data_IF_056322976376
#
_entry.id   IF_056322976376
#
_cell.length_a   1.000
_cell.length_b   1.000
_cell.length_c   1.000
_cell.angle_alpha   90.00
_cell.angle_beta   90.00
_cell.angle_gamma   90.00
#
_symmetry.space_group_name_H-M   'P 1'
#
loop_
_entity.id
_entity.type
_entity.pdbx_description
1 polymer ?
#
# COMPACT_ATOMS: atom_id res chain seq x y z
N UNK A 1 -17.21 -55.50 -14.66
CA UNK A 1 -18.48 -55.09 -14.80
C UNK A 1 -18.68 -53.97 -14.28
N UNK A 2 -18.68 -53.13 -15.38
CA UNK A 2 -19.16 -51.52 -14.65
C UNK A 2 -20.85 -50.91 -14.42
N UNK A 3 -20.80 -51.14 -13.64
CA UNK A 3 -22.68 -50.81 -13.57
C UNK A 3 -22.29 -49.13 -13.53
N UNK A 4 -22.95 -48.77 -14.59
CA UNK A 4 -23.62 -47.66 -15.11
C UNK A 4 -24.78 -47.66 -14.47
N UNK A 5 -24.80 -47.02 -13.32
CA UNK A 5 -26.31 -46.32 -12.78
C UNK A 5 -26.16 -45.64 -10.90
N UNK A 6 -25.96 -44.34 -11.58
CA UNK A 6 -26.83 -43.13 -10.58
C UNK A 6 -26.62 -41.95 -11.67
N UNK A 7 -27.28 -41.55 -12.63
CA UNK A 7 -27.61 -40.49 -13.46
C UNK A 7 -27.90 -39.09 -12.44
N UNK A 8 -28.48 -39.43 -11.56
CA UNK A 8 -28.87 -38.89 -10.37
C UNK A 8 -27.58 -38.44 -9.13
N UNK A 9 -26.95 -39.19 -8.61
CA UNK A 9 -25.93 -38.71 -7.74
C UNK A 9 -24.64 -37.95 -7.57
N UNK A 10 -25.23 -37.26 -6.63
CA UNK A 10 -24.31 -35.63 -6.99
C UNK A 10 -22.68 -36.57 -6.60
N UNK A 11 -21.94 -36.59 -7.27
CA UNK A 11 -20.72 -36.56 -6.74
C UNK A 11 -19.81 -36.17 -6.06
N UNK A 12 -19.28 -36.88 -5.03
CA UNK A 12 -18.21 -36.60 -3.27
C UNK A 12 -16.96 -36.42 -3.83
N UNK A 13 -16.40 -34.82 -4.02
CA UNK A 13 -15.10 -34.38 -3.72
C UNK A 13 -14.70 -34.71 -2.23
N UNK A 14 -13.76 -34.93 -2.27
CA UNK A 14 -12.59 -35.59 -0.90
C UNK A 14 -11.77 -34.80 -1.01
N UNK A 15 -11.36 -33.56 0.24
CA UNK A 15 -9.92 -32.76 0.69
C UNK A 15 -9.67 -33.09 1.87
N UNK A 16 -8.02 -32.70 2.11
CA UNK A 16 -8.02 -32.30 3.17
C UNK A 16 -7.44 -30.77 3.67
N UNK A 17 -8.14 -29.96 2.37
CA UNK A 17 -7.50 -28.53 2.33
C UNK A 17 -9.11 -27.68 3.08
N UNK A 18 -9.26 -28.13 4.76
CA UNK A 18 -10.27 -27.33 4.79
C UNK A 18 -10.81 -26.21 4.78
N UNK A 19 -9.98 -25.23 4.35
CA UNK A 19 -10.51 -23.84 3.76
C UNK A 19 -11.27 -23.90 2.64
N UNK A 20 -11.00 -24.66 1.61
CA UNK A 20 -11.85 -25.14 0.78
C UNK A 20 -13.32 -25.49 0.99
N UNK A 21 -13.25 -26.60 1.67
CA UNK A 21 -14.47 -27.69 2.06
C UNK A 21 -15.60 -26.56 3.03
N UNK A 22 -14.84 -25.43 3.90
CA UNK A 22 -15.96 -25.04 4.64
C UNK A 22 -16.92 -23.65 3.21
N UNK A 23 -15.75 -23.32 2.56
CA UNK A 23 -15.99 -22.14 1.43
C UNK A 23 -17.26 -23.13 0.99
N UNK A 24 -16.70 -24.22 0.09
CA UNK A 24 -17.93 -25.26 -0.78
C UNK A 24 -19.13 -24.95 0.07
N UNK A 25 -19.29 -25.59 1.71
CA UNK A 25 -20.38 -25.69 2.66
C UNK A 25 -20.47 -24.79 2.86
N UNK A 26 -20.46 -23.33 2.86
CA UNK A 26 -21.06 -22.45 3.58
C UNK A 26 -22.29 -21.72 2.21
N UNK A 27 -21.62 -21.96 1.07
CA UNK A 27 -22.00 -21.15 -0.11
C UNK A 27 -23.03 -22.47 -0.48
N UNK A 28 -23.33 -23.25 -0.16
CA UNK A 28 -24.17 -24.43 -0.53
C UNK A 28 -25.41 -24.60 0.58
N UNK A 29 -25.21 -23.91 1.48
CA UNK A 29 -26.40 -23.30 3.08
C UNK A 29 -26.70 -21.89 2.68
N UNK A 30 -26.28 -21.29 1.17
CA UNK A 30 -26.35 -19.33 0.90
C UNK A 30 -25.70 -18.84 1.83
N UNK A 31 -25.13 -18.70 2.30
CA UNK A 31 -24.33 -17.90 3.38
C UNK A 31 -22.82 -17.15 1.62
N UNK A 32 -23.32 -15.66 2.07
CA UNK A 32 -22.53 -15.11 0.99
C UNK A 32 -20.92 -15.38 1.51
N UNK A 33 -20.00 -15.37 0.51
CA UNK A 33 -18.30 -15.53 0.98
C UNK A 33 -17.72 -14.27 0.72
N UNK A 34 -18.49 -13.30 0.21
CA UNK A 34 -17.87 -11.87 -0.59
C UNK A 34 -17.10 -11.36 0.27
N UNK A 35 -17.33 -11.12 1.59
CA UNK A 35 -16.35 -10.72 2.60
C UNK A 35 -14.87 -11.15 2.84
N UNK A 36 -15.19 -12.78 2.92
CA UNK A 36 -13.98 -13.37 3.24
C UNK A 36 -12.92 -13.65 1.86
N UNK A 37 -13.62 -13.78 0.57
CA UNK A 37 -12.73 -14.15 -0.72
C UNK A 37 -12.46 -11.97 -0.98
N UNK A 38 -12.38 -11.25 -0.52
CA UNK A 38 -11.56 -10.26 -0.63
C UNK A 38 -10.27 -10.10 -0.08
N UNK A 39 -10.24 -10.84 1.17
CA UNK A 39 -8.99 -10.91 1.80
C UNK A 39 -8.19 -12.36 1.74
N UNK A 40 -8.75 -12.97 0.72
CA UNK A 40 -8.18 -14.48 0.31
C UNK A 40 -7.46 -14.12 -0.74
N UNK A 41 -5.78 -14.70 -0.78
CA UNK A 41 -4.85 -14.91 -1.80
C UNK A 41 -5.54 -15.37 -2.65
N UNK A 42 -5.45 -15.56 -4.22
CA UNK A 42 -5.74 -16.70 -4.92
C UNK A 42 -7.20 -16.53 -4.90
N UNK A 43 -7.91 -15.44 -4.75
CA UNK A 43 -9.38 -15.15 -4.63
C UNK A 43 -10.27 -15.46 -6.13
N UNK A 44 -9.58 -15.19 -7.59
CA UNK A 44 -10.06 -15.82 -8.00
C UNK A 44 -10.37 -17.11 -8.88
N UNK A 45 -9.41 -18.12 -8.32
CA UNK A 45 -9.27 -19.52 -8.08
C UNK A 45 -10.46 -20.02 -7.67
N UNK A 46 -10.51 -19.73 -6.09
CA UNK A 46 -11.88 -19.17 -5.21
C UNK A 46 -13.15 -19.44 -6.13
N UNK A 47 -13.47 -18.13 -6.83
CA UNK A 47 -15.10 -17.86 -7.43
C UNK A 47 -14.79 -18.72 -8.37
N UNK A 48 -13.74 -19.38 -9.29
CA UNK A 48 -13.68 -20.07 -10.25
C UNK A 48 -13.97 -21.29 -9.97
N UNK A 49 -13.76 -22.49 -8.87
CA UNK A 49 -14.47 -23.09 -8.21
C UNK A 49 -15.80 -23.26 -8.05
N UNK A 50 -15.97 -21.75 -7.21
CA UNK A 50 -16.93 -21.91 -6.60
C UNK A 50 -18.42 -21.65 -7.54
N UNK A 51 -17.93 -20.98 -8.59
CA UNK A 51 -18.82 -20.95 -10.55
C UNK A 51 -19.21 -22.09 -11.12
N UNK A 52 -17.49 -23.58 -10.65
CA UNK A 52 -18.17 -25.03 -11.39
C UNK A 52 -18.73 -26.00 -10.34
N UNK A 53 -18.78 -25.43 -8.78
CA UNK A 53 -19.59 -26.05 -7.66
C UNK A 53 -21.02 -25.73 -7.93
N UNK A 54 -21.30 -24.67 -8.56
CA UNK A 54 -23.00 -24.11 -8.62
C UNK A 54 -23.27 -24.73 -10.05
N UNK A 55 -22.25 -24.99 -10.97
CA UNK A 55 -23.10 -25.45 -11.82
C UNK A 55 -23.25 -27.14 -11.74
N UNK A 56 -21.64 -27.99 -11.84
CA UNK A 56 -21.78 -28.77 -11.12
C UNK A 56 -22.40 -29.15 -9.88
N UNK A 57 -23.68 -30.28 -9.52
CA UNK A 57 -23.68 -30.55 -8.27
C UNK A 57 -22.71 -31.15 -7.43
N UNK A 58 -21.77 -30.93 -6.75
CA UNK A 58 -20.84 -31.63 -6.12
C UNK A 58 -20.87 -31.64 -4.56
N UNK A 59 -20.89 -32.40 -4.13
CA UNK A 59 -20.73 -32.76 -2.84
C UNK A 59 -18.93 -32.90 -2.20
N UNK A 60 -18.50 -31.92 -1.33
CA UNK A 60 -17.26 -31.81 -0.57
C UNK A 60 -17.43 -32.10 0.31
N UNK A 61 -16.66 -33.01 0.75
CA UNK A 61 -16.24 -33.59 2.07
C UNK A 61 -14.99 -33.19 2.45
N UNK A 62 -14.32 -32.85 3.92
CA UNK A 62 -13.52 -32.57 4.45
C UNK A 62 -12.73 -34.14 4.41
N UNK A 63 -11.48 -34.77 4.61
CA UNK A 63 -11.15 -36.04 4.95
C UNK A 63 -9.60 -35.10 5.36
N UNK A 64 -8.77 -36.24 6.47
CA UNK A 64 -7.96 -35.81 7.68
C UNK A 64 -6.80 -36.02 6.40
N UNK A 65 -5.78 -34.67 6.32
CA UNK A 65 -4.60 -34.91 5.65
C UNK A 65 -3.99 -36.00 6.55
N UNK A 66 -2.99 -36.61 5.71
CA UNK A 66 -1.76 -37.92 5.85
C UNK A 66 -2.54 -38.78 7.07
N UNK A 67 -3.89 -39.47 6.97
CA UNK A 67 -4.20 -40.08 7.98
C UNK A 67 -3.58 -41.62 7.55
N UNK A 68 -3.31 -42.82 8.63
CA UNK A 68 -2.73 -43.80 8.59
C UNK A 68 -4.21 -44.80 7.79
N UNK A 69 -5.27 -44.56 7.68
CA UNK A 69 -6.67 -44.75 8.05
C UNK A 69 -6.63 -45.55 6.24
N UNK A 70 -8.05 -46.29 6.42
CA UNK A 70 -7.90 -47.68 4.65
C UNK A 70 -9.03 -47.19 4.88
N UNK A 71 -9.64 -45.99 4.90
CA UNK A 71 -11.27 -45.34 4.41
C UNK A 71 -10.95 -45.27 2.91
N UNK A 72 -11.91 -45.22 2.31
CA UNK A 72 -12.43 -44.85 1.26
C UNK A 72 -11.64 -43.47 0.62
N UNK A 73 -12.34 -42.10 1.63
CA UNK A 73 -11.51 -41.34 1.16
C UNK A 73 -10.17 -40.90 1.63
N UNK A 74 -9.26 -41.39 2.70
CA UNK A 74 -8.24 -41.38 2.40
C UNK A 74 -7.70 -41.84 1.33
N UNK A 75 -7.52 -42.95 1.05
CA UNK A 75 -6.75 -43.82 0.31
C UNK A 75 -6.50 -42.56 -1.00
N UNK A 76 -7.82 -42.00 -2.33
CA UNK A 76 -7.08 -41.23 -3.12
C UNK A 76 -6.76 -39.64 -2.59
N UNK A 77 -7.10 -38.81 -1.55
CA UNK A 77 -6.11 -38.27 -0.44
C UNK A 77 -4.78 -38.41 -0.54
N UNK A 78 -4.43 -39.63 -0.70
CA UNK A 78 -3.00 -39.62 -0.36
C UNK A 78 -2.57 -39.94 -1.33
N UNK A 79 -3.12 -40.45 -2.23
CA UNK A 79 -2.48 -40.61 -3.68
C UNK A 79 -2.31 -39.09 -4.16
N UNK A 80 -2.95 -38.30 -4.06
CA UNK A 80 -3.24 -36.69 -4.12
C UNK A 80 -1.88 -36.05 -3.81
N UNK A 81 -1.62 -36.13 -2.61
CA UNK A 81 -1.10 -35.66 -1.84
C UNK A 81 0.38 -35.88 -2.26
N UNK A 82 0.58 -37.55 -2.23
CA UNK A 82 1.83 -38.08 -3.48
C UNK A 82 2.00 -37.31 -4.22
N UNK A 83 1.46 -37.70 -5.30
CA UNK A 83 1.38 -36.56 -6.63
C UNK A 83 1.58 -34.96 -7.25
N UNK A 84 0.83 -34.49 -5.73
CA UNK A 84 1.41 -33.02 -5.21
C UNK A 84 2.75 -32.80 -4.73
N UNK A 85 3.16 -33.75 -3.52
CA UNK A 85 4.52 -33.63 -3.24
C UNK A 85 5.56 -34.24 -4.37
N UNK A 86 5.45 -35.08 -4.89
CA UNK A 86 6.11 -35.51 -6.41
C UNK A 86 6.92 -34.38 -7.13
N UNK A 87 5.43 -33.79 -7.47
CA UNK A 87 5.83 -32.59 -8.35
C UNK A 87 6.44 -31.50 -8.36
N UNK A 88 6.16 -31.21 -6.93
CA UNK A 88 7.17 -30.29 -5.98
C UNK A 88 8.75 -30.29 -6.44
N UNK A 89 9.20 -31.79 -6.30
CA UNK A 89 10.34 -31.81 -6.96
C UNK A 89 10.80 -31.47 -8.25
N UNK A 90 9.65 -31.25 -9.24
CA UNK A 90 10.27 -31.17 -10.34
C UNK A 90 9.27 -29.83 -10.66
N UNK A 91 9.54 -28.35 -10.24
CA UNK A 91 8.16 -27.16 -10.38
C UNK A 91 8.58 -26.49 -12.04
N UNK A 92 9.94 -26.91 -12.78
CA UNK A 92 10.15 -26.38 -14.15
C UNK A 92 9.34 -27.32 -15.14
N UNK A 93 8.89 -28.63 -14.66
CA UNK A 93 7.99 -29.63 -15.40
C UNK A 93 6.38 -29.52 -15.28
N UNK A 94 5.92 -28.49 -14.09
CA UNK A 94 4.74 -28.09 -13.70
C UNK A 94 4.38 -26.86 -14.71
N UNK A 95 3.26 -27.03 -15.52
CA UNK A 95 2.99 -25.54 -16.57
C UNK A 95 2.24 -24.73 -14.92
N UNK A 96 2.61 -23.47 -14.71
CA UNK A 96 2.01 -22.66 -14.09
C UNK A 96 0.25 -22.83 -14.44
N UNK A 97 -0.81 -22.78 -13.20
CA UNK A 97 -2.01 -22.97 -13.68
C UNK A 97 -2.01 -21.60 -14.16
N UNK A 98 -3.19 -21.41 -15.34
CA UNK A 98 -3.75 -19.89 -16.00
C UNK A 98 -4.41 -19.45 -15.24
N UNK A 99 -4.19 -17.85 -14.66
CA UNK A 99 -4.88 -17.31 -13.78
C UNK A 99 -6.50 -17.02 -14.35
N UNK A 100 -7.50 -17.21 -13.81
CA UNK A 100 -8.80 -17.34 -14.21
C UNK A 100 -9.38 -16.00 -14.39
N UNK A 101 -8.98 -15.39 -15.37
CA UNK A 101 -9.27 -13.64 -15.74
C UNK A 101 -10.78 -13.53 -15.87
N UNK A 102 -11.86 -14.30 -16.14
CA UNK A 102 -12.92 -14.18 -16.48
C UNK A 102 -13.62 -14.45 -14.95
N UNK A 103 -13.22 -14.78 -13.70
CA UNK A 103 -13.43 -14.21 -12.48
C UNK A 103 -13.07 -13.20 -11.81
N UNK A 104 -12.13 -12.75 -12.19
CA UNK A 104 -11.28 -11.77 -11.29
C UNK A 104 -12.24 -10.35 -11.44
N UNK A 105 -12.30 -9.35 -10.60
CA UNK A 105 -12.63 -8.35 -10.39
C UNK A 105 -12.84 -7.31 -11.40
N UNK A 106 -14.04 -6.71 -11.58
CA UNK A 106 -13.99 -5.76 -12.79
C UNK A 106 -12.56 -4.79 -12.77
N UNK A 107 -12.16 -4.61 -11.84
CA UNK A 107 -11.33 -3.78 -12.03
C UNK A 107 -9.70 -4.09 -11.08
N UNK A 108 -8.85 -5.11 -11.72
CA UNK A 108 -7.64 -6.13 -11.20
C UNK A 108 -6.54 -4.91 -11.78
N UNK A 109 -5.44 -4.74 -10.30
CA UNK A 109 -3.99 -4.42 -10.82
C UNK A 109 -3.20 -4.89 -11.61
N UNK A 110 -2.79 -4.58 -12.53
CA UNK A 110 -1.88 -5.39 -13.49
C UNK A 110 -0.35 -4.95 -13.44
N UNK A 111 1.09 -5.87 -13.48
CA UNK A 111 2.14 -5.10 -13.57
C UNK A 111 2.78 -6.03 -14.37
N UNK A 112 3.74 -5.40 -15.61
CA UNK A 112 4.55 -6.14 -16.14
C UNK A 112 5.15 -7.02 -15.58
N UNK A 113 5.89 -6.65 -14.63
CA UNK A 113 6.94 -7.60 -13.79
C UNK A 113 6.39 -8.66 -12.57
N UNK A 114 4.63 -8.24 -12.24
CA UNK A 114 4.56 -8.77 -11.21
C UNK A 114 3.14 -9.64 -11.62
N UNK A 115 2.54 -9.75 -12.69
CA UNK A 115 1.53 -10.02 -13.08
C UNK A 115 -0.33 -9.34 -12.67
N UNK A 116 -1.09 -9.88 -12.14
CA UNK A 116 -2.13 -9.77 -12.11
C UNK A 116 -2.34 -9.71 -10.28
N UNK A 117 -2.54 -8.37 -9.96
CA UNK A 117 -2.09 -8.10 -8.11
C UNK A 117 -3.94 -8.58 -7.40
N UNK A 118 -4.12 -9.93 -7.32
CA UNK A 118 -5.21 -10.09 -6.52
C UNK A 118 -5.38 -9.87 -5.09
N UNK A 119 -4.72 -9.35 -4.32
CA UNK A 119 -4.86 -9.40 -2.77
C UNK A 119 -3.82 -8.21 -1.66
N UNK A 120 -4.48 -7.67 -1.08
CA UNK A 120 -4.07 -6.79 -0.35
C UNK A 120 -2.68 -5.64 -1.19
N UNK A 121 -3.55 -5.19 -1.73
CA UNK A 121 -3.02 -3.94 -2.48
C UNK A 121 -2.42 -2.62 -1.97
N UNK A 122 -3.32 -2.22 -0.62
CA UNK A 122 -2.71 -1.07 0.71
C UNK A 122 -1.11 -2.04 0.74
N UNK A 123 -0.53 -3.28 1.44
CA UNK A 123 0.80 -4.07 1.38
C UNK A 123 1.30 -4.22 0.27
N UNK A 124 0.75 -4.41 -1.22
CA UNK A 124 1.79 -4.39 -2.27
C UNK A 124 2.37 -3.01 -2.22
N UNK A 125 1.47 -1.82 -2.68
CA UNK A 125 1.38 -0.58 -2.50
C UNK A 125 2.82 0.22 -1.37
N UNK A 126 2.75 -0.02 -0.46
CA UNK A 126 3.19 0.25 0.94
C UNK A 126 4.69 -0.69 0.25
N UNK A 127 4.50 -1.84 0.30
CA UNK A 127 5.74 -2.30 -0.10
C UNK A 127 6.57 -1.58 -1.52
N UNK A 128 6.18 -1.50 -2.31
CA UNK A 128 6.77 -0.75 -2.87
C UNK A 128 7.67 0.58 -2.76
N UNK A 129 6.50 1.24 -2.02
CA UNK A 129 7.20 2.72 -1.36
C UNK A 129 8.07 2.67 -0.24
N UNK A 130 7.65 1.51 0.51
CA UNK A 130 9.07 1.22 1.56
C UNK A 130 10.29 0.54 1.12
N UNK A 131 10.29 -0.02 -0.50
CA UNK A 131 11.11 -0.39 -1.33
C UNK A 131 12.06 1.08 -1.91
N UNK A 132 11.33 1.83 -2.05
CA UNK A 132 11.45 3.27 -3.40
C UNK A 132 12.27 3.96 -2.26
N UNK A 133 11.46 4.29 -0.86
CA UNK A 133 11.94 5.19 -0.04
C UNK A 133 13.55 4.20 0.55
N UNK A 134 13.52 2.84 1.09
CA UNK A 134 14.27 2.19 1.20
C UNK A 134 15.82 2.31 0.09
N UNK A 135 15.07 2.23 -0.88
CA UNK A 135 16.56 2.11 -2.16
C UNK A 135 16.96 3.68 -1.84
N UNK A 136 16.23 4.80 -1.44
CA UNK A 136 16.56 6.14 -1.42
C UNK A 136 17.31 6.59 0.10
N UNK A 137 17.30 5.14 0.90
CA UNK A 137 17.67 5.28 2.37
C UNK A 137 18.98 3.99 2.97
N UNK A 138 19.89 3.20 1.64
CA UNK A 138 20.39 2.13 1.49
C UNK A 138 21.39 2.20 2.26
N UNK A 139 21.90 3.45 2.81
CA UNK A 139 23.11 4.14 4.27
C UNK A 139 22.44 4.34 5.34
N UNK A 140 22.48 4.32 6.64
CA UNK A 140 21.95 4.63 7.97
C UNK A 140 20.87 4.36 8.98
N UNK A 141 21.02 3.35 9.15
CA UNK A 141 20.01 3.29 10.34
C UNK A 141 21.01 3.61 11.52
N UNK A 142 20.40 4.36 12.19
CA UNK A 142 21.33 5.03 13.41
C UNK A 142 20.67 4.25 14.27
N UNK A 143 21.73 3.78 15.23
CA UNK A 143 21.56 2.88 16.72
C UNK A 143 21.33 3.96 17.71
N UNK A 144 21.66 5.12 17.66
CA UNK A 144 22.01 5.94 18.53
C UNK A 144 20.13 6.59 19.37
N UNK A 145 20.97 6.25 20.77
CA UNK A 145 19.02 7.07 21.00
C UNK A 145 19.08 8.34 20.29
N UNK A 146 17.24 8.71 20.39
CA UNK A 146 16.91 9.75 19.45
C UNK A 146 17.15 11.20 20.54
N UNK A 147 17.43 11.87 19.30
CA UNK A 147 17.35 13.06 19.82
C UNK A 147 16.27 13.48 21.26
N UNK A 148 16.71 14.24 22.13
CA UNK A 148 16.38 14.76 22.72
C UNK A 148 14.63 15.69 22.83
N UNK A 149 15.39 16.78 21.68
CA UNK A 149 14.35 17.94 21.22
C UNK A 149 14.23 17.52 19.33
N UNK A 150 13.53 16.82 19.13
CA UNK A 150 13.69 16.84 17.82
C UNK A 150 13.33 17.27 16.64
N UNK A 151 12.05 17.91 17.28
CA UNK A 151 11.19 19.26 16.22
C UNK A 151 10.59 20.30 17.57
N UNK A 152 11.32 20.60 18.79
CA UNK A 152 11.21 21.39 19.35
C UNK A 152 11.86 22.84 20.04
N UNK A 153 13.38 22.14 19.58
CA UNK A 153 14.20 23.36 19.11
C UNK A 153 14.94 23.32 17.99
N UNK A 154 14.46 24.44 17.45
CA UNK A 154 15.04 25.08 16.07
C UNK A 154 16.58 25.47 15.69
N UNK A 155 16.87 24.59 14.84
CA UNK A 155 18.25 25.18 14.45
C UNK A 155 18.16 24.45 13.11
N UNK A 156 18.55 25.02 11.89
CA UNK A 156 18.81 24.21 10.52
C UNK A 156 19.12 22.43 10.34
N UNK A 157 19.95 22.42 11.47
CA UNK A 157 20.35 20.65 11.45
C UNK A 157 19.21 19.83 11.37
N UNK A 158 18.13 20.49 12.47
CA UNK A 158 16.78 20.05 12.74
C UNK A 158 15.97 19.22 11.33
N UNK A 159 15.91 19.70 10.26
CA UNK A 159 15.05 19.95 9.58
C UNK A 159 15.22 18.27 8.30
N UNK A 160 16.46 17.61 8.41
CA UNK A 160 16.93 17.04 7.26
C UNK A 160 16.86 15.93 8.61
N UNK A 161 17.14 16.00 9.85
CA UNK A 161 17.01 14.71 10.72
C UNK A 161 15.75 14.48 11.52
N UNK A 162 14.69 15.54 11.43
CA UNK A 162 13.36 15.49 11.27
C UNK A 162 12.39 14.87 10.43
N UNK A 163 13.26 15.32 9.15
CA UNK A 163 12.69 14.49 7.86
C UNK A 163 13.31 12.56 7.90
N UNK A 164 14.76 12.68 8.05
CA UNK A 164 15.06 11.36 8.47
C UNK A 164 13.77 10.13 9.30
N UNK A 165 14.05 11.13 10.64
CA UNK A 165 12.88 10.52 11.79
C UNK A 165 11.73 10.06 10.97
N UNK A 166 11.40 10.83 10.67
CA UNK A 166 10.02 10.90 10.12
C UNK A 166 9.69 9.68 9.31
N UNK A 167 10.48 9.40 8.26
CA UNK A 167 10.46 8.70 6.66
C UNK A 167 11.07 6.98 7.51
N UNK A 168 11.66 7.28 8.92
CA UNK A 168 12.25 5.91 9.49
C UNK A 168 10.97 5.63 10.18
N UNK A 169 9.90 6.30 10.44
CA UNK A 169 8.96 5.71 12.02
C UNK A 169 9.39 6.72 12.77
N UNK A 170 10.63 6.90 13.04
CA UNK A 170 11.41 6.77 14.38
C UNK A 170 11.33 7.99 15.21
N UNK A 171 10.25 9.56 14.69
CA UNK A 171 9.53 10.87 15.18
C UNK A 171 9.17 10.42 15.92
N UNK A 172 9.72 10.36 17.65
CA UNK A 172 8.77 10.16 18.79
C UNK A 172 7.89 11.79 19.31
N UNK A 173 6.55 11.33 18.50
CA UNK A 173 5.45 11.69 18.59
C UNK A 173 4.67 10.84 19.58
N UNK A 174 3.56 11.34 20.08
CA UNK A 174 2.64 10.43 21.12
C UNK A 174 2.33 9.01 20.64
N UNK A 175 1.73 9.19 19.18
CA UNK A 175 1.46 8.20 18.69
C UNK A 175 2.46 7.08 18.55
N UNK A 176 3.62 7.12 18.37
CA UNK A 176 5.14 6.52 17.97
C UNK A 176 5.36 5.73 19.36
N UNK A 177 5.10 6.91 20.12
CA UNK A 177 5.96 6.48 21.97
C UNK A 177 4.93 5.43 22.59
N UNK A 178 3.47 5.70 22.36
CA UNK A 178 2.13 5.20 22.63
C UNK A 178 2.70 3.25 22.33
N UNK A 179 2.31 3.74 20.84
CA UNK A 179 3.17 1.84 20.03
C UNK A 179 4.05 1.12 20.65
N UNK A 180 5.19 2.11 21.48
CA UNK A 180 6.73 1.54 21.86
C UNK A 180 6.10 1.32 23.52
N UNK A 181 5.00 1.81 23.82
CA UNK A 181 4.22 1.63 25.35
C UNK A 181 5.64 2.33 26.59
N UNK A 182 5.98 3.17 25.60
CA UNK A 182 6.41 4.68 26.51
C UNK A 182 5.84 5.72 26.62
N UNK A 183 4.24 5.70 26.47
CA UNK A 183 3.53 6.67 26.71
C UNK A 183 1.88 6.12 27.11
N UNK A 184 1.33 6.53 27.70
CA UNK A 184 -0.53 5.92 27.93
C UNK A 184 -1.44 6.35 27.24
N UNK A 185 -1.18 6.81 26.36
CA UNK A 185 -1.85 7.63 25.49
C UNK A 185 -1.37 8.34 24.32
N UNK A 186 -2.23 8.70 23.33
CA UNK A 186 -1.64 8.96 21.89
C UNK A 186 -1.64 10.26 21.91
N UNK A 187 -2.61 10.99 22.32
CA UNK A 187 -3.20 12.52 21.79
C UNK A 187 -1.81 13.29 22.62
N UNK A 188 -2.34 14.65 21.15
CA UNK A 188 -1.48 15.67 21.35
C UNK A 188 -1.16 16.10 23.03
N UNK A 189 0.15 15.63 23.07
CA UNK A 189 0.56 16.64 24.44
C UNK A 189 0.47 18.17 24.50
N UNK A 190 -0.30 18.71 24.00
CA UNK A 190 -0.36 20.43 23.86
C UNK A 190 -1.49 20.76 23.89
N UNK A 191 -2.02 21.44 23.19
CA UNK A 191 -3.63 22.23 23.43
C UNK A 191 -4.43 21.15 22.61
N UNK A 192 -4.60 20.28 21.15
CA UNK A 192 -5.29 19.91 20.68
C UNK A 192 -5.99 18.36 21.16
N UNK A 193 -7.03 18.62 20.93
CA UNK A 193 -7.78 17.24 21.03
C UNK A 193 -7.26 16.24 20.04
N UNK A 194 -6.77 16.02 19.46
CA UNK A 194 -6.00 15.35 18.56
C UNK A 194 -5.47 14.43 18.39
N UNK A 195 -5.19 13.49 17.97
CA UNK A 195 -3.81 11.75 18.18
C UNK A 195 -2.67 12.86 17.51
N UNK A 196 -1.83 13.04 18.31
CA UNK A 196 -0.61 13.52 18.03
C UNK A 196 0.67 12.56 17.24
N UNK A 197 -0.28 12.07 15.79
CA UNK A 197 0.64 12.31 14.48
C UNK A 197 1.71 12.92 14.13
N UNK A 198 2.51 12.31 13.05
CA UNK A 198 3.24 13.79 12.48
C UNK A 198 2.99 14.34 11.78
N UNK A 199 1.52 13.91 11.09
CA UNK A 199 0.57 14.69 10.15
C UNK A 199 0.23 15.73 10.72
N UNK A 200 -0.34 15.59 12.24
CA UNK A 200 -1.13 16.32 13.19
C UNK A 200 0.22 17.31 13.50
N UNK A 201 1.54 17.02 13.95
CA UNK A 201 2.32 18.22 14.37
C UNK A 201 2.54 19.20 13.18
N UNK A 202 3.03 18.98 12.08
CA UNK A 202 3.20 19.78 10.52
C UNK A 202 2.20 20.01 9.83
N UNK A 203 1.01 19.72 9.95
CA UNK A 203 0.02 20.34 8.87
C UNK A 203 -0.77 21.09 10.15
N UNK A 204 -1.93 20.12 11.16
CA UNK A 204 -2.45 20.87 11.65
C UNK A 204 -2.51 21.04 13.10
N UNK A 205 -1.53 21.11 13.34
CA UNK A 205 -1.54 21.52 15.13
C UNK A 205 -1.06 23.07 15.29
N UNK A 206 -2.26 23.63 16.23
CA UNK A 206 -2.60 24.57 16.38
C UNK A 206 -1.23 25.52 17.24
N UNK A 207 -0.70 24.69 18.01
CA UNK A 207 0.68 24.98 18.86
C UNK A 207 1.95 25.47 17.67
N UNK A 208 2.01 24.67 16.42
CA UNK A 208 3.12 25.19 15.43
C UNK A 208 2.32 25.77 13.88
N UNK A 209 1.23 26.21 14.35
CA UNK A 209 0.68 27.27 13.21
C UNK A 209 1.58 28.28 12.89
N UNK A 210 1.65 29.21 13.83
CA UNK A 210 2.69 30.28 13.48
C UNK A 210 3.84 29.54 12.76
N UNK A 211 4.84 28.47 12.79
CA UNK A 211 6.01 28.06 12.32
C UNK A 211 5.74 27.47 10.88
N UNK A 212 4.36 27.49 10.72
CA UNK A 212 4.31 26.97 9.47
C UNK A 212 3.61 27.89 8.74
N UNK A 213 3.16 28.88 9.04
CA UNK A 213 2.96 30.39 8.39
C UNK A 213 4.47 30.65 7.96
N UNK A 214 5.32 30.73 8.93
CA UNK A 214 6.54 31.74 8.94
C UNK A 214 7.31 31.02 7.81
N UNK A 215 7.36 29.61 7.97
CA UNK A 215 8.15 29.10 6.92
C UNK A 215 7.01 28.84 5.50
N UNK A 216 6.08 28.89 5.37
CA UNK A 216 4.94 28.90 4.23
C UNK A 216 5.60 30.34 3.54
N UNK A 217 5.87 31.09 4.17
CA UNK A 217 6.28 32.29 3.75
C UNK A 217 7.59 32.43 3.11
N UNK A 218 8.33 32.06 3.99
CA UNK A 218 9.83 31.50 3.37
C UNK A 218 10.12 31.18 2.15
N UNK A 219 9.71 29.78 1.85
CA UNK A 219 9.25 29.07 0.68
C UNK A 219 8.76 29.83 -0.41
N UNK A 220 7.56 30.33 0.16
CA UNK A 220 6.75 31.41 -0.98
C UNK A 220 8.19 32.74 -1.48
N UNK A 221 8.40 33.09 -0.66
CA UNK A 221 9.55 34.27 -1.00
C UNK A 221 10.32 33.79 -1.97
N UNK A 222 11.07 33.00 -1.59
CA UNK A 222 12.37 31.35 -2.29
C UNK A 222 11.85 31.78 -3.77
N UNK A 223 10.82 30.64 -3.45
CA UNK A 223 9.80 30.67 -5.05
C UNK A 223 10.08 31.54 -5.77
N UNK A 224 9.25 32.47 -5.50
CA UNK A 224 9.04 34.23 -5.87
C UNK A 224 10.36 34.48 -6.66
N UNK A 225 11.34 34.56 -6.31
CA UNK A 225 12.67 34.82 -6.35
C UNK A 225 12.98 33.64 -7.86
N UNK A 226 13.14 32.68 -7.63
CA UNK A 226 13.36 32.01 -8.60
C UNK A 226 12.88 31.67 -9.57
N UNK A 227 11.43 32.11 -9.87
CA UNK A 227 10.43 32.40 -10.69
C UNK A 227 10.44 33.90 -11.54
N UNK A 228 11.28 34.65 -10.79
CA UNK A 228 11.63 35.80 -11.70
C UNK A 228 13.17 35.96 -12.09
N UNK A 229 14.33 34.93 -11.79
CA UNK A 229 15.37 34.47 -12.49
C UNK A 229 15.01 34.31 -13.71
N UNK A 230 13.96 33.20 -13.57
CA UNK A 230 13.44 32.47 -15.03
C UNK A 230 13.01 33.23 -15.91
N UNK A 231 12.46 34.42 -15.66
CA UNK A 231 11.64 35.26 -16.64
C UNK A 231 10.03 34.84 -17.11
N UNK A 232 9.36 34.36 -16.13
CA UNK A 232 8.24 33.50 -15.75
C UNK A 232 7.33 34.87 -16.23
N UNK A 233 6.24 35.11 -17.38
CA UNK A 233 5.11 35.73 -17.28
C UNK A 233 4.57 35.39 -15.61
N UNK A 234 3.87 36.56 -14.95
CA UNK A 234 3.58 36.95 -14.05
C UNK A 234 2.06 35.74 -13.42
N UNK A 235 1.25 35.99 -14.47
CA UNK A 235 -0.13 34.77 -14.38
C UNK A 235 0.48 33.56 -14.62
N UNK A 236 1.57 32.86 -15.18
CA UNK A 236 2.12 31.66 -14.64
C UNK A 236 3.35 31.27 -14.12
N UNK A 237 3.47 32.48 -13.00
CA UNK A 237 3.73 32.39 -11.61
C UNK A 237 2.80 31.88 -10.58
N UNK A 238 1.52 32.22 -10.62
CA UNK A 238 0.53 32.21 -9.51
C UNK A 238 0.21 30.79 -9.32
N UNK A 239 -0.12 29.84 -10.22
CA UNK A 239 -0.05 28.60 -9.88
C UNK A 239 0.95 27.60 -8.99
N UNK A 240 2.20 27.87 -9.12
CA UNK A 240 4.08 27.78 -8.99
C UNK A 240 3.93 28.04 -7.38
N UNK A 241 3.55 29.31 -6.83
CA UNK A 241 3.31 30.20 -5.55
C UNK A 241 2.17 29.67 -5.07
N UNK A 242 0.49 29.06 -5.24
CA UNK A 242 -0.26 28.55 -4.88
C UNK A 242 0.63 27.31 -4.31
N UNK A 243 0.97 26.25 -4.94
CA UNK A 243 1.56 25.63 -4.75
C UNK A 243 2.73 25.36 -3.75
N UNK A 244 3.50 26.44 -3.37
CA UNK A 244 4.60 26.64 -2.81
C UNK A 244 4.06 27.31 -1.46
N UNK A 245 2.96 27.82 -1.18
CA UNK A 245 1.97 28.34 0.22
C UNK A 245 1.25 26.71 0.37
N UNK A 246 0.95 26.00 -0.51
CA UNK A 246 0.02 24.87 -0.19
C UNK A 246 1.13 23.36 0.47
N UNK A 247 2.33 23.71 0.59
CA UNK A 247 3.31 23.30 0.98
C UNK A 247 2.90 22.39 2.36
N UNK A 248 2.96 23.34 3.30
CA UNK A 248 2.42 22.96 5.18
C UNK A 248 0.89 23.04 5.36
N UNK A 249 0.03 22.73 4.38
CA UNK A 249 -1.29 22.68 4.51
C UNK A 249 -2.09 21.27 3.74
N UNK A 250 -2.97 20.45 4.09
CA UNK A 250 -3.97 19.63 2.89
C UNK A 250 -4.47 20.66 1.62
N UNK A 251 -3.93 20.62 0.59
CA UNK A 251 -4.46 21.19 -0.39
C UNK A 251 -5.05 19.81 -1.62
N UNK A 252 -6.20 19.79 -1.54
CA UNK A 252 -6.52 18.73 -2.77
C UNK A 252 -6.29 19.13 -4.00
N UNK A 253 -6.13 20.46 -4.87
CA UNK A 253 -5.85 20.74 -5.79
C UNK A 253 -3.91 20.62 -5.63
N UNK A 254 -3.36 20.10 -5.38
CA UNK A 254 -1.96 20.44 -4.71
C UNK A 254 -1.21 18.98 -4.67
N UNK A 255 -1.93 18.49 -3.55
CA UNK A 255 -0.90 17.36 -3.54
C UNK A 255 -2.14 15.87 -3.74
N UNK A 256 -1.20 15.19 -4.41
CA UNK A 256 -2.31 14.10 -5.20
C UNK A 256 -3.11 12.35 -4.05
N UNK A 257 -2.48 12.87 -3.07
CA UNK A 257 -3.07 12.20 -2.16
C UNK A 257 -4.01 13.06 -1.20
N UNK A 258 -4.25 14.43 -1.13
CA UNK A 258 -4.62 15.42 -0.74
C UNK A 258 -4.31 15.58 1.10
N UNK A 259 -3.00 14.86 0.95
CA UNK A 259 -2.46 15.21 2.35
C UNK A 259 -0.76 15.71 2.30
N UNK A 260 -0.72 16.80 2.84
CA UNK A 260 0.65 17.11 2.44
C UNK A 260 1.54 16.12 3.43
N UNK A 261 2.65 15.83 2.30
CA UNK A 261 3.95 15.08 2.98
C UNK A 261 5.12 15.65 2.87
N UNK A 262 5.17 17.36 2.87
CA UNK A 262 6.31 18.16 2.85
C UNK A 262 7.31 17.92 3.60
N UNK A 263 6.89 17.17 5.23
CA UNK A 263 7.73 16.72 6.05
C UNK A 263 8.56 15.22 5.82
N UNK A 264 7.80 14.84 5.01
CA UNK A 264 8.91 13.85 4.72
C UNK A 264 9.80 13.95 3.81
N UNK A 265 10.45 15.07 3.30
CA UNK A 265 10.72 15.74 2.27
C UNK A 265 10.18 15.39 0.85
N UNK A 266 8.73 15.55 1.03
CA UNK A 266 7.83 15.38 0.06
C UNK A 266 7.68 16.45 -0.95
N UNK A 267 7.96 16.71 -2.51
CA UNK A 267 7.16 18.17 -3.01
C UNK A 267 6.49 17.34 -3.87
N UNK A 268 5.01 18.41 -4.29
CA UNK A 268 4.25 17.63 -5.20
C UNK A 268 4.74 18.30 -6.57
N UNK A 269 4.03 17.19 -7.21
CA UNK A 269 4.58 17.17 -8.62
C UNK A 269 4.76 18.54 -9.56
N UNK A 270 6.06 19.24 -9.73
CA UNK A 270 6.10 20.56 -9.84
C UNK A 270 6.08 20.43 -11.46
N UNK A 271 6.49 19.48 -12.12
CA UNK A 271 5.88 19.41 -13.52
C UNK A 271 4.63 19.39 -14.49
N UNK A 272 3.35 19.19 -13.38
CA UNK A 272 1.80 19.56 -13.32
C UNK A 272 1.90 20.91 -13.49
N UNK A 273 2.62 21.79 -12.90
CA UNK A 273 2.43 23.19 -12.39
C UNK A 273 3.32 23.50 -13.94
N UNK A 274 4.45 23.20 -14.63
CA UNK A 274 5.27 23.93 -15.27
C UNK A 274 4.83 23.59 -16.54
N UNK A 275 3.81 24.00 -17.33
CA UNK A 275 3.81 23.15 -18.91
C UNK A 275 3.99 23.91 -20.09
N UNK A 276 4.27 23.45 -21.00
CA UNK A 276 5.15 23.40 -22.39
C UNK A 276 4.78 25.39 -23.03
N UNK A 277 3.20 25.33 -22.57
CA UNK A 277 3.06 26.71 -22.76
C UNK A 277 3.58 27.82 -21.86
N UNK A 278 4.07 27.44 -20.80
CA UNK A 278 4.79 28.53 -19.99
C UNK A 278 5.82 28.63 -20.45
N UNK A 279 6.77 27.74 -20.63
CA UNK A 279 8.41 27.27 -21.01
C UNK A 279 9.05 26.21 -22.08
N UNK A 280 8.37 26.94 -23.06
CA UNK A 280 8.81 26.07 -24.50
C UNK A 280 9.96 25.32 -24.51
N UNK A 281 10.98 26.01 -23.48
CA UNK A 281 12.52 25.26 -23.68
C UNK A 281 12.50 24.38 -22.60
N UNK A 282 12.57 22.99 -23.17
CA UNK A 282 12.54 21.21 -22.31
C UNK A 282 13.72 21.79 -21.15
N UNK A 283 15.20 22.28 -21.38
CA UNK A 283 16.37 22.56 -20.52
C UNK A 283 15.57 23.27 -19.80
N UNK A 284 15.05 24.65 -19.53
CA UNK A 284 14.86 25.60 -19.44
C UNK A 284 14.09 25.28 -17.93
N UNK A 285 13.07 24.37 -18.36
CA UNK A 285 11.81 23.99 -17.54
C UNK A 285 12.46 22.66 -16.69
N UNK A 286 13.22 21.67 -17.26
CA UNK A 286 13.74 20.56 -16.19
C UNK A 286 14.70 21.54 -15.23
N UNK A 287 15.45 22.29 -15.81
CA UNK A 287 16.53 23.20 -14.83
C UNK A 287 15.78 24.01 -13.89
N UNK A 288 14.66 24.50 -14.15
CA UNK A 288 13.73 25.33 -13.38
C UNK A 288 12.84 24.20 -12.26
N UNK A 289 12.42 23.12 -12.70
CA UNK A 289 11.66 22.17 -11.84
C UNK A 289 12.54 21.77 -10.96
N UNK A 290 13.85 21.52 -11.17
CA UNK A 290 14.96 20.92 -9.97
C UNK A 290 15.38 21.48 -8.98
N UNK A 291 15.26 23.16 -9.62
CA UNK A 291 15.79 24.19 -9.27
C UNK A 291 14.89 24.51 -7.91
N UNK A 292 13.59 24.05 -8.20
CA UNK A 292 12.13 24.51 -7.30
C UNK A 292 12.10 23.24 -6.59
N UNK A 293 12.49 22.06 -6.49
CA UNK A 293 12.23 20.95 -5.71
C UNK A 293 13.84 20.53 -4.77
N UNK A 294 14.75 21.55 -5.37
CA UNK A 294 15.90 21.61 -4.19
C UNK A 294 15.79 22.91 -2.97
N UNK A 295 14.35 23.52 -2.75
CA UNK A 295 14.32 24.18 -1.81
C UNK A 295 13.38 23.00 -0.83
#
# INVERSE_FOLDING_TARGET
>A
MVTLNDANAVPTLYSDHQNSVELIGDIQNHISQDSRLRGMNGRSYYRWILALVREGRVNMMYTRGHSAELTIPAQPNREADHYASGSQKFPHLVPLAPIPTFTMDTYTLFTKADGWIETNIRTFVNFFLAKEAASGLARIHDNLPPPEYPYTRALSVHSAVIQLYARSDQLPTAETLESRSRLESCLCRWVCNAVESMHHIFVGCAQFDEWRQDAGAEVSLRTERKLEEADMREKDRQPILNAAKSLFIDDPAVWPLKISQYYLGQTPSIQNFITYRMLPDTIKRRKLASHLSSD
#
